data_IF_765721959092
#
_entry.id   IF_765721959092
#
_cell.length_a   1.000
_cell.length_b   1.000
_cell.length_c   1.000
_cell.angle_alpha   90.00
_cell.angle_beta   90.00
_cell.angle_gamma   90.00
#
_symmetry.space_group_name_H-M   'P 1'
#
loop_
_entity.id
_entity.type
_entity.pdbx_description
1 polymer ?
#
# COMPACT_ATOMS: atom_id res chain seq x y z
N UNK A 1 31.86 -14.15 1.06
CA UNK A 1 30.65 -14.17 2.62
C UNK A 1 29.74 -14.29 1.16
N UNK A 2 28.64 -14.82 1.30
CA UNK A 2 27.62 -14.64 0.16
C UNK A 2 26.55 -14.01 0.46
N UNK A 3 25.91 -13.12 -0.76
CA UNK A 3 25.37 -11.95 -0.89
C UNK A 3 23.62 -12.43 -0.80
N UNK A 4 23.95 -13.62 -0.18
CA UNK A 4 22.30 -14.39 0.21
C UNK A 4 21.48 -13.66 1.58
N UNK A 5 23.03 -12.85 2.73
CA UNK A 5 22.14 -12.92 3.80
C UNK A 5 21.62 -11.40 4.00
N UNK A 6 21.84 -10.75 3.23
CA UNK A 6 21.21 -9.17 2.92
C UNK A 6 19.73 -8.86 2.74
N UNK A 7 19.39 -10.40 2.03
CA UNK A 7 17.88 -9.74 1.14
C UNK A 7 16.47 -10.11 1.78
N UNK A 8 16.81 -10.59 3.08
CA UNK A 8 15.59 -10.99 3.94
C UNK A 8 15.35 -9.62 4.93
N UNK A 9 15.38 -8.44 4.76
CA UNK A 9 15.02 -7.74 5.83
C UNK A 9 13.74 -7.14 5.62
N UNK A 10 12.82 -7.79 7.05
CA UNK A 10 11.24 -6.60 6.43
C UNK A 10 11.47 -5.35 7.15
N UNK A 11 10.06 -5.03 6.01
CA UNK A 11 9.98 -3.80 6.19
C UNK A 11 8.99 -3.75 7.80
N UNK A 12 9.53 -2.19 8.63
CA UNK A 12 8.39 -2.09 10.12
C UNK A 12 7.65 -1.34 9.55
N UNK A 13 6.44 -1.27 10.61
CA UNK A 13 5.22 -0.23 9.96
C UNK A 13 6.24 0.99 9.86
N UNK A 14 7.00 1.68 10.35
CA UNK A 14 8.06 2.89 10.00
C UNK A 14 8.40 3.17 8.77
N UNK A 15 8.81 1.70 8.41
CA UNK A 15 8.88 1.81 6.69
C UNK A 15 7.89 2.12 6.14
N UNK A 16 6.83 1.32 6.38
CA UNK A 16 5.74 1.67 5.24
C UNK A 16 5.30 3.29 5.70
N UNK A 17 5.62 3.66 6.67
CA UNK A 17 5.77 5.40 6.67
C UNK A 17 6.03 6.07 5.93
N UNK A 18 7.18 5.74 5.87
CA UNK A 18 8.01 6.21 4.93
C UNK A 18 8.22 6.36 3.06
N UNK A 19 7.35 5.31 2.95
CA UNK A 19 7.00 4.72 1.92
C UNK A 19 5.57 5.50 1.60
N UNK A 20 5.05 5.52 2.05
CA UNK A 20 3.42 6.06 2.06
C UNK A 20 3.69 7.49 1.35
N UNK A 21 4.47 8.15 3.01
CA UNK A 21 4.15 9.31 2.83
C UNK A 21 5.11 9.86 1.61
N UNK A 22 6.22 8.95 1.16
CA UNK A 22 6.67 9.49 -0.28
C UNK A 22 6.12 9.90 -1.26
N UNK A 23 5.05 8.48 -1.45
CA UNK A 23 3.83 8.23 -2.48
C UNK A 23 2.78 9.13 -2.37
N UNK A 24 2.45 9.57 -1.38
CA UNK A 24 0.92 10.71 -0.91
C UNK A 24 1.52 11.92 -2.28
N UNK A 25 2.76 12.08 -2.05
CA UNK A 25 3.22 13.15 -3.71
C UNK A 25 2.99 12.90 -4.85
N UNK A 26 2.45 13.53 -5.53
CA UNK A 26 1.56 13.23 -6.87
C UNK A 26 2.37 13.41 -7.69
N UNK A 27 3.50 14.16 -7.87
CA UNK A 27 4.51 13.46 -8.99
C UNK A 27 5.26 12.47 -8.62
N UNK A 28 5.41 11.62 -7.52
CA UNK A 28 6.58 10.50 -7.21
C UNK A 28 5.27 9.42 -7.76
N UNK A 29 4.05 9.45 -7.20
CA UNK A 29 2.85 8.68 -7.63
C UNK A 29 2.61 8.35 -8.91
N UNK A 30 3.27 9.66 -9.91
CA UNK A 30 2.45 9.33 -11.52
C UNK A 30 3.94 8.62 -11.94
N UNK A 31 4.94 9.32 -11.83
CA UNK A 31 6.06 8.99 -11.85
C UNK A 31 6.56 7.20 -11.89
N UNK A 32 5.41 6.15 -11.34
CA UNK A 32 5.61 4.50 -10.86
C UNK A 32 4.05 4.57 -11.47
N UNK A 33 3.45 4.87 -11.80
CA UNK A 33 1.74 4.96 -11.55
C UNK A 33 1.12 5.43 -12.94
N UNK A 34 1.79 6.56 -13.31
CA UNK A 34 1.30 7.24 -14.54
C UNK A 34 0.82 8.33 -14.49
N UNK A 35 0.01 9.37 -14.86
CA UNK A 35 -1.20 10.58 -14.87
C UNK A 35 -2.41 10.16 -15.07
N UNK A 36 -2.77 8.39 -15.31
CA UNK A 36 -4.16 7.98 -15.81
C UNK A 36 -4.50 8.37 -17.25
N UNK A 37 -4.13 9.48 -17.30
CA UNK A 37 -4.20 11.03 -18.72
C UNK A 37 -3.58 9.77 -19.64
N UNK A 38 -4.22 9.59 -20.66
CA UNK A 38 -3.48 9.04 -22.36
C UNK A 38 -2.71 9.91 -23.28
N UNK A 39 -1.91 10.21 -22.85
CA UNK A 39 -0.69 11.25 -22.96
C UNK A 39 -0.22 11.26 -24.58
N UNK A 40 -0.96 12.41 -25.44
CA UNK A 40 -0.31 12.49 -26.53
C UNK A 40 1.20 12.54 -26.67
N UNK A 41 0.92 11.27 -28.54
CA UNK A 41 2.42 10.95 -28.53
C UNK A 41 3.21 12.07 -29.22
N UNK A 42 4.41 12.11 -27.88
CA UNK A 42 5.21 13.07 -28.41
C UNK A 42 5.51 14.16 -27.08
N UNK A 43 6.68 13.61 -26.06
CA UNK A 43 6.57 14.35 -25.36
C UNK A 43 8.34 13.76 -24.20
N UNK A 44 8.52 14.80 -23.62
CA UNK A 44 10.13 14.42 -23.20
C UNK A 44 10.59 13.20 -22.80
N UNK A 45 12.01 13.16 -22.34
CA UNK A 45 12.77 11.61 -22.19
C UNK A 45 12.00 11.35 -20.71
N UNK A 46 11.05 9.80 -20.95
CA UNK A 46 10.56 9.26 -19.95
C UNK A 46 11.68 8.60 -18.95
N UNK A 47 11.45 9.72 -17.78
CA UNK A 47 12.48 8.76 -16.43
C UNK A 47 12.10 7.39 -16.80
N UNK A 48 13.33 6.18 -16.52
CA UNK A 48 12.95 5.22 -16.03
C UNK A 48 12.43 4.69 -15.21
N UNK A 49 11.35 4.34 -14.88
CA UNK A 49 10.30 3.96 -13.82
C UNK A 49 11.64 2.75 -12.45
N UNK A 50 12.75 2.51 -13.43
CA UNK A 50 13.78 1.92 -12.27
C UNK A 50 14.43 2.80 -11.45
N UNK A 51 14.42 4.39 -12.18
CA UNK A 51 15.36 5.36 -11.78
C UNK A 51 14.32 5.86 -10.32
N UNK A 52 12.92 5.98 -10.27
CA UNK A 52 12.13 6.51 -9.48
C UNK A 52 12.43 5.76 -8.28
N UNK A 53 11.99 4.23 -8.11
CA UNK A 53 12.35 2.88 -7.23
C UNK A 53 13.64 3.31 -7.06
N UNK A 54 14.49 3.71 -7.41
CA UNK A 54 16.33 4.14 -6.79
C UNK A 54 15.82 5.57 -5.99
N UNK A 55 15.33 6.04 -6.75
CA UNK A 55 15.37 7.08 -5.63
C UNK A 55 14.25 7.30 -4.59
N UNK A 56 13.24 6.21 -4.67
CA UNK A 56 12.28 5.91 -3.44
C UNK A 56 13.78 4.71 -2.40
N UNK A 57 14.31 3.84 -2.83
CA UNK A 57 14.73 3.56 -2.02
C UNK A 57 16.04 4.27 -1.18
N UNK A 58 16.56 4.98 -1.67
CA UNK A 58 17.35 6.16 -1.05
C UNK A 58 16.90 7.21 -0.31
N UNK A 59 15.56 7.61 -0.47
CA UNK A 59 14.87 8.08 0.26
C UNK A 59 14.36 7.26 1.90
N UNK A 60 13.83 6.22 1.53
CA UNK A 60 14.00 5.13 2.93
C UNK A 60 14.98 4.81 3.26
N UNK A 61 15.98 4.47 2.78
CA UNK A 61 17.55 4.21 3.54
C UNK A 61 17.77 5.63 4.39
N UNK A 62 17.27 6.89 4.28
CA UNK A 62 17.75 8.14 4.55
C UNK A 62 17.28 8.28 5.73
N UNK A 63 16.16 7.49 6.00
CA UNK A 63 14.60 8.29 7.05
C UNK A 63 14.73 7.24 7.87
N UNK A 64 14.64 6.12 7.59
CA UNK A 64 14.41 4.37 8.30
C UNK A 64 15.36 4.56 9.22
N UNK A 65 15.05 4.46 10.70
CA UNK A 65 15.30 3.38 12.38
C UNK A 65 16.04 2.22 11.83
N UNK A 66 15.78 1.13 10.79
CA UNK A 66 15.84 0.07 10.58
C UNK A 66 17.41 -0.30 10.88
N UNK A 67 18.17 -0.18 11.10
CA UNK A 67 19.53 -0.83 11.14
C UNK A 67 20.00 -1.71 10.35
N UNK A 68 19.47 -2.79 9.97
CA UNK A 68 19.34 -3.80 9.21
C UNK A 68 19.33 -3.56 7.70
N UNK A 69 18.19 -2.78 7.85
CA UNK A 69 17.43 -2.14 6.42
C UNK A 69 18.65 -0.92 6.09
N UNK A 70 19.18 0.42 6.88
CA UNK A 70 20.24 0.77 6.47
C UNK A 70 21.34 -0.20 5.40
N UNK A 71 22.00 -1.33 6.29
CA UNK A 71 22.90 -2.22 5.81
C UNK A 71 22.28 -3.19 4.64
N UNK A 72 21.05 -3.13 4.26
CA UNK A 72 20.76 -3.72 3.18
C UNK A 72 21.35 -3.58 1.80
N UNK A 73 22.04 -2.73 1.32
CA UNK A 73 22.09 -2.25 0.48
C UNK A 73 20.91 -2.27 -1.13
N UNK A 74 19.53 -1.76 -0.57
CA UNK A 74 18.19 -1.57 -0.64
C UNK A 74 18.71 -0.97 -2.82
N UNK A 75 19.11 -1.71 -4.11
CA UNK A 75 18.44 -1.17 -5.18
C UNK A 75 16.84 -1.32 -5.69
N UNK A 76 17.10 -0.15 -6.74
CA UNK A 76 15.89 0.14 -7.30
C UNK A 76 15.06 -0.94 -7.35
N UNK A 77 15.83 -2.32 -8.00
CA UNK A 77 14.83 -3.30 -8.19
C UNK A 77 14.25 -3.78 -7.15
N UNK A 78 15.14 -4.42 -5.70
CA UNK A 78 14.73 -4.44 -4.38
C UNK A 78 13.10 -3.53 -3.90
N UNK A 79 13.67 -2.27 -3.89
CA UNK A 79 12.62 -1.30 -3.60
C UNK A 79 10.94 -1.95 -4.76
N UNK A 80 11.26 -1.99 -5.89
CA UNK A 80 10.36 -2.65 -7.11
C UNK A 80 9.44 -3.81 -6.87
N UNK A 81 9.96 -4.66 -6.16
CA UNK A 81 9.78 -6.07 -5.60
C UNK A 81 8.85 -5.49 -4.01
N UNK A 82 9.20 -4.88 -3.35
CA UNK A 82 8.58 -4.49 -1.86
C UNK A 82 7.62 -3.97 -2.27
N UNK A 83 7.59 -2.67 -3.26
CA UNK A 83 5.89 -1.98 -3.94
C UNK A 83 5.07 -3.19 -4.50
N UNK A 84 5.45 -3.93 -5.12
CA UNK A 84 4.52 -4.71 -5.56
C UNK A 84 3.98 -5.61 -4.57
N UNK A 85 5.15 -6.29 -3.69
CA UNK A 85 4.37 -7.34 -2.51
C UNK A 85 3.63 -6.72 -1.81
N UNK A 86 3.81 -5.16 -1.40
CA UNK A 86 2.86 -4.54 -0.34
C UNK A 86 1.43 -4.20 -1.52
N UNK A 87 1.79 -3.41 -2.40
CA UNK A 87 0.11 -3.48 -3.31
C UNK A 87 -0.44 -4.45 -3.07
N UNK A 88 0.20 -5.76 -3.41
CA UNK A 88 -0.51 -6.85 -3.26
C UNK A 88 -1.03 -7.78 -2.43
N UNK A 89 -0.33 -7.15 -0.78
CA UNK A 89 -0.99 -7.28 0.22
C UNK A 89 -2.68 -6.46 0.19
N UNK A 90 -2.32 -4.79 -0.34
CA UNK A 90 -3.49 -3.89 -0.29
C UNK A 90 -4.48 -4.77 -1.18
N UNK A 91 -4.14 -5.04 -1.76
CA UNK A 91 -5.42 -5.80 -2.86
C UNK A 91 -6.03 -6.90 -1.81
N UNK A 92 -5.34 -7.60 -1.75
CA UNK A 92 -6.07 -8.46 -1.08
C UNK A 92 -6.89 -8.15 0.11
N UNK A 93 -6.43 -7.62 1.24
CA UNK A 93 -7.25 -6.83 2.18
C UNK A 93 -8.24 -6.19 1.73
N UNK A 94 -8.08 -5.19 0.68
CA UNK A 94 -9.41 -4.70 0.05
C UNK A 94 -10.12 -5.60 -0.20
N UNK A 95 -10.38 -6.43 -0.94
CA UNK A 95 -11.07 -7.86 -1.88
C UNK A 95 -11.41 -8.50 -0.63
N UNK A 96 -10.92 -8.76 0.36
CA UNK A 96 -11.62 -9.37 1.71
C UNK A 96 -12.27 -8.30 2.86
N UNK A 97 -11.86 -7.05 2.66
CA UNK A 97 -13.16 -5.86 3.35
C UNK A 97 -14.05 -5.77 2.26
N UNK A 98 -14.36 -6.11 1.18
CA UNK A 98 -15.65 -6.01 0.67
C UNK A 98 -16.35 -6.78 0.52
N UNK A 99 -15.81 -8.29 0.35
CA UNK A 99 -16.45 -9.60 0.09
C UNK A 99 -16.29 -10.61 1.34
N UNK A 100 -16.21 -10.42 2.46
CA UNK A 100 -15.98 -11.09 3.60
C UNK A 100 -16.70 -10.47 4.95
N UNK A 101 -17.36 -11.51 5.25
CA UNK A 101 -18.84 -10.83 6.53
C UNK A 101 -17.91 -10.83 7.80
N UNK A 102 -17.38 -9.85 8.66
CA UNK A 102 -17.06 -9.68 9.58
C UNK A 102 -15.06 -9.45 9.62
N UNK A 103 -14.47 -10.33 8.42
CA UNK A 103 -13.01 -9.90 8.40
C UNK A 103 -12.05 -10.91 8.61
N UNK A 104 -12.74 -12.23 9.57
CA UNK A 104 -12.88 -13.22 10.43
C UNK A 104 -12.26 -12.92 11.94
N UNK A 105 -13.20 -11.43 12.25
CA UNK A 105 -12.97 -11.01 13.36
C UNK A 105 -13.38 -12.22 14.42
N UNK A 106 -12.90 -13.10 15.38
CA UNK A 106 -13.21 -13.99 16.26
C UNK A 106 -14.30 -13.49 17.53
N UNK A 107 -14.92 -14.18 18.30
CA UNK A 107 -15.26 -13.61 19.76
C UNK A 107 -14.16 -13.37 20.49
N UNK A 108 -12.74 -14.03 20.02
CA UNK A 108 -11.73 -13.59 21.26
C UNK A 108 -11.66 -12.05 21.09
N UNK A 109 -11.53 -11.61 19.40
CA UNK A 109 -11.03 -10.59 19.23
C UNK A 109 -12.19 -9.24 19.57
N UNK A 110 -13.62 -9.83 19.10
CA UNK A 110 -14.42 -8.59 19.93
C UNK A 110 -13.82 -8.76 21.36
N UNK A 111 -14.06 -9.48 22.14
CA UNK A 111 -13.16 -9.70 23.42
C UNK A 111 -12.28 -8.51 23.93
N UNK A 112 -11.56 -8.01 22.77
CA UNK A 112 -10.25 -7.41 22.89
C UNK A 112 -10.58 -6.26 22.30
N UNK A 113 -11.70 -5.94 22.03
CA UNK A 113 -11.93 -4.64 21.71
C UNK A 113 -11.63 -4.42 20.01
N UNK A 114 -10.97 -5.57 19.52
CA UNK A 114 -10.91 -5.23 17.90
C UNK A 114 -11.80 -4.61 17.32
N UNK A 115 -11.17 -3.37 16.00
CA UNK A 115 -12.55 -3.22 15.26
C UNK A 115 -12.29 -3.41 13.97
N UNK A 116 -12.60 -3.29 13.05
CA UNK A 116 -12.58 -3.57 11.64
C UNK A 116 -11.71 -2.79 11.22
N UNK A 117 -11.60 -1.09 11.29
CA UNK A 117 -10.77 -0.84 11.05
C UNK A 117 -8.70 -0.97 11.05
N UNK A 118 -8.98 -1.59 12.59
CA UNK A 118 -7.70 -1.86 13.16
C UNK A 118 -7.15 -3.69 12.57
N UNK A 119 -8.51 -4.37 12.39
CA UNK A 119 -7.97 -5.41 11.63
C UNK A 119 -7.40 -5.42 10.07
N UNK A 120 -7.72 -4.48 9.52
CA UNK A 120 -7.72 -3.73 7.90
C UNK A 120 -6.04 -3.08 8.28
N UNK A 121 -5.92 -2.83 9.19
CA UNK A 121 -4.42 -2.13 9.30
C UNK A 121 -3.36 -3.20 9.72
N UNK A 122 -3.67 -4.68 10.85
CA UNK A 122 -3.28 -5.40 10.67
C UNK A 122 -3.11 -6.27 9.64
N UNK A 123 -3.90 -6.48 8.92
CA UNK A 123 -3.17 -7.19 7.97
C UNK A 123 -3.12 -6.25 6.81
N UNK A 124 -3.04 -5.03 6.31
CA UNK A 124 -2.36 -4.41 5.93
C UNK A 124 -1.41 -2.92 6.27
N UNK A 125 -0.46 -2.93 6.84
CA UNK A 125 0.15 -1.62 7.09
C UNK A 125 -0.24 -0.67 6.37
N UNK A 126 -0.93 0.77 7.16
CA UNK A 126 -1.21 1.79 6.70
C UNK A 126 -2.62 1.21 5.81
N UNK A 127 -3.37 0.77 5.98
CA UNK A 127 -4.71 0.31 4.99
C UNK A 127 -5.22 1.68 4.55
N UNK A 128 -5.68 2.10 5.54
CA UNK A 128 -6.59 3.45 5.64
C UNK A 128 -5.67 4.69 4.21
N UNK A 129 -4.39 4.97 4.36
CA UNK A 129 -3.63 6.23 3.73
C UNK A 129 -3.25 5.32 2.13
N UNK A 130 -3.45 3.58 2.17
CA UNK A 130 -3.26 2.67 1.31
C UNK A 130 -4.73 3.20 0.13
N UNK A 131 -5.51 3.38 0.97
CA UNK A 131 -6.93 3.46 -0.04
C UNK A 131 -7.19 4.75 -0.12
N UNK A 132 -6.67 5.64 0.19
CA UNK A 132 -6.52 7.26 -0.28
C UNK A 132 -5.94 6.95 -1.72
N UNK A 133 -4.80 6.72 -1.54
CA UNK A 133 -3.56 6.65 -2.78
C UNK A 133 -4.41 5.72 -3.88
N UNK A 134 -4.99 4.86 -3.48
CA UNK A 134 -5.35 3.87 -4.81
C UNK A 134 -7.02 3.76 -4.95
N UNK A 135 -7.77 4.49 -3.78
CA UNK A 135 -9.16 4.33 -3.92
C UNK A 135 -10.20 5.40 -4.73
N UNK A 136 -9.49 6.35 -5.07
CA UNK A 136 -10.29 7.52 -5.89
C UNK A 136 -10.69 6.88 -7.43
N UNK A 137 -10.79 5.81 -7.39
CA UNK A 137 -12.22 5.01 -8.74
C UNK A 137 -13.25 4.12 -8.26
N UNK A 138 -14.12 4.30 -7.12
CA UNK A 138 -15.38 3.92 -6.38
C UNK A 138 -16.04 5.17 -6.38
N UNK A 139 -16.77 5.87 -7.28
CA UNK A 139 -18.31 6.73 -7.43
C UNK A 139 -18.95 5.68 -6.11
N UNK A 140 -19.13 5.79 -5.03
CA UNK A 140 -19.64 5.49 -4.03
C UNK A 140 -21.08 5.96 -4.09
N UNK A 141 -22.07 5.30 -4.93
CA UNK A 141 -23.11 5.01 -4.25
C UNK A 141 -23.71 3.63 -4.15
N UNK A 142 -23.99 3.52 -2.60
CA UNK A 142 -25.02 2.38 -2.18
C UNK A 142 -26.28 3.36 -2.04
N UNK A 143 -26.75 2.80 -3.21
CA UNK A 143 -28.51 2.68 -3.22
C UNK A 143 -28.97 1.97 -2.13
N UNK A 144 -30.13 2.73 -1.06
CA UNK A 144 -30.81 2.49 -0.05
C UNK A 144 -31.31 0.98 -0.13
N UNK A 145 -30.96 0.01 0.96
CA UNK A 145 -32.15 -1.21 0.55
C UNK A 145 -33.26 -0.56 2.06
N UNK A 146 -34.30 -0.21 1.58
CA UNK A 146 -35.27 0.31 2.41
C UNK A 146 -35.96 -0.98 2.80
N UNK A 147 -35.85 -1.58 3.83
CA UNK A 147 -36.71 -2.72 3.52
C UNK A 147 -38.47 -2.31 4.23
N UNK A 148 -39.08 -2.74 2.76
CA UNK A 148 -40.86 -2.18 3.20
C UNK A 148 -41.19 -3.29 4.01
N UNK A 149 -41.38 -2.84 5.36
CA UNK A 149 -42.64 -3.94 6.10
C UNK A 149 -43.95 -3.64 5.77
N UNK A 150 -43.74 -5.28 5.64
CA UNK A 150 -44.98 -5.49 4.98
C UNK A 150 -46.16 -5.17 6.39
N UNK A 151 -47.03 -4.12 6.19
CA UNK A 151 -47.98 -4.04 7.10
C UNK A 151 -49.83 -4.84 6.12
N UNK A 152 -49.62 -5.80 7.25
CA UNK A 152 -51.15 -6.44 7.12
C UNK A 152 -52.65 -5.16 7.15
#
# INVERSE_FOLDING_TARGET
MSDSEFKNVHLSRDDYNIIVTWMEVKANFAAIHGTGSRLAIGGKPKIKTIDVFTALATHLIRQTENEALRGAGLTGRNMQQRWSTYKSRFKRTNKKHHTETGLGISRRDLARGMSIPQKLEQMCPLYSRMQVLFGEKANITPSDTVELVTAI
#
